data_IF_571833222892
#
_entry.id   IF_571833222892
#
_cell.length_a   1.000
_cell.length_b   1.000
_cell.length_c   1.000
_cell.angle_alpha   90.00
_cell.angle_beta   90.00
_cell.angle_gamma   90.00
#
_symmetry.space_group_name_H-M   'P 1'
#
loop_
_entity.id
_entity.type
_entity.pdbx_description
1 polymer ?
#
# COMPACT_ATOMS: atom_id res chain seq x y z
N UNK A 1 15.64 25.52 11.25
CA UNK A 1 13.91 26.44 11.76
C UNK A 1 13.46 24.70 12.59
N UNK A 2 12.38 25.06 13.20
CA UNK A 2 11.50 24.37 13.74
C UNK A 2 11.16 23.81 12.77
N UNK A 3 10.28 22.38 12.87
CA UNK A 3 9.87 21.64 11.90
C UNK A 3 8.23 22.52 11.60
N UNK A 4 8.03 22.57 10.54
CA UNK A 4 6.96 23.02 10.22
C UNK A 4 5.86 21.72 9.91
N UNK A 5 4.65 21.95 10.05
CA UNK A 5 3.59 21.02 10.78
C UNK A 5 2.46 21.39 9.75
N UNK A 6 1.42 20.85 9.42
CA UNK A 6 0.36 21.19 9.08
C UNK A 6 -0.74 21.45 9.98
N UNK A 7 -1.24 23.08 9.30
CA UNK A 7 -1.84 23.65 10.58
C UNK A 7 -3.29 22.55 11.07
N UNK A 8 -3.19 22.60 12.34
CA UNK A 8 -4.03 21.43 13.17
C UNK A 8 -4.86 22.20 14.51
N UNK A 9 -6.44 21.89 15.06
CA UNK A 9 -7.01 21.87 15.98
C UNK A 9 -6.54 21.07 17.04
N UNK A 10 -6.54 21.40 18.40
CA UNK A 10 -6.56 20.10 19.22
C UNK A 10 -7.48 19.16 19.08
N UNK A 11 -7.43 18.36 19.14
CA UNK A 11 -8.17 17.51 19.67
C UNK A 11 -8.41 16.01 20.67
N UNK A 12 -9.60 15.58 20.64
CA UNK A 12 -9.39 14.38 21.75
C UNK A 12 -8.86 13.07 20.94
N UNK A 13 -7.59 12.88 21.15
CA UNK A 13 -7.51 11.41 20.27
C UNK A 13 -7.37 9.66 20.96
N UNK A 14 -8.38 9.96 21.98
CA UNK A 14 -9.00 8.77 22.75
C UNK A 14 -9.76 7.94 21.57
N UNK A 15 -10.65 8.46 21.32
CA UNK A 15 -10.90 7.81 20.11
C UNK A 15 -10.38 6.49 19.03
N UNK A 16 -8.60 7.27 18.87
CA UNK A 16 -8.15 6.71 17.98
C UNK A 16 -7.36 5.36 18.49
N UNK A 17 -7.08 5.83 20.00
CA UNK A 17 -6.26 5.08 20.72
C UNK A 17 -6.98 3.39 21.12
N UNK A 18 -8.65 3.73 20.74
CA UNK A 18 -9.53 2.71 21.25
C UNK A 18 -9.02 1.14 20.08
N UNK A 19 -9.08 0.08 21.45
CA UNK A 19 -8.27 -1.14 20.65
C UNK A 19 -10.18 -1.61 19.55
N UNK A 20 -9.71 -2.24 18.07
CA UNK A 20 -10.72 -2.58 17.01
C UNK A 20 -10.31 -4.17 16.68
N UNK A 21 -11.30 -5.28 16.95
CA UNK A 21 -11.76 -6.07 17.20
C UNK A 21 -11.92 -6.65 15.45
N UNK A 22 -10.85 -6.89 14.78
CA UNK A 22 -11.75 -7.63 13.16
C UNK A 22 -12.32 -8.68 13.41
N UNK A 23 -13.02 -9.15 12.26
CA UNK A 23 -13.86 -10.02 12.20
C UNK A 23 -13.94 -10.61 10.82
N UNK A 24 -14.02 -11.45 10.19
CA UNK A 24 -14.18 -13.00 11.45
C UNK A 24 -12.56 -13.57 11.94
N UNK A 25 -11.40 -12.89 11.78
CA UNK A 25 -10.77 -13.40 12.01
C UNK A 25 -10.37 -13.34 13.81
N UNK A 26 -11.16 -12.26 14.46
CA UNK A 26 -11.37 -12.30 15.82
C UNK A 26 -9.98 -11.62 16.27
N UNK A 27 -8.88 -11.23 15.40
CA UNK A 27 -7.57 -10.33 16.12
C UNK A 27 -7.84 -9.03 16.66
N UNK A 28 -7.14 -8.63 17.16
CA UNK A 28 -7.61 -6.74 18.07
C UNK A 28 -6.20 -6.53 17.15
N UNK A 29 -6.40 -5.06 16.73
CA UNK A 29 -5.58 -4.36 16.65
C UNK A 29 -5.61 -3.13 17.49
N UNK A 30 -4.63 -2.82 18.22
CA UNK A 30 -4.53 -2.13 19.45
C UNK A 30 -4.70 -0.97 19.64
N UNK A 31 -4.55 -0.18 18.21
CA UNK A 31 -5.50 1.43 17.95
C UNK A 31 -5.86 1.44 16.75
N UNK A 32 -6.57 2.25 16.53
CA UNK A 32 -7.49 2.67 15.05
C UNK A 32 -6.49 3.24 13.61
N UNK A 33 -4.83 2.84 13.99
CA UNK A 33 -4.29 3.41 13.10
C UNK A 33 -3.23 2.77 12.70
N UNK A 34 -3.29 2.96 10.91
CA UNK A 34 -2.87 1.74 10.16
C UNK A 34 -1.01 2.42 9.64
N UNK A 35 -0.76 1.79 9.57
CA UNK A 35 0.56 2.10 8.28
C UNK A 35 0.33 1.68 7.24
N UNK A 36 -0.37 2.28 6.59
CA UNK A 36 -0.73 2.08 5.37
C UNK A 36 0.37 1.37 4.37
N UNK A 37 0.16 0.73 2.78
CA UNK A 37 1.62 0.01 2.30
C UNK A 37 1.91 1.27 1.65
N UNK A 38 3.41 0.52 1.01
CA UNK A 38 3.93 1.98 0.63
C UNK A 38 4.93 1.17 -0.44
N UNK A 39 5.56 1.36 -1.19
CA UNK A 39 6.73 0.06 -2.03
C UNK A 39 7.99 0.92 -1.19
N UNK A 40 8.62 0.28 -1.17
CA UNK A 40 9.67 0.24 0.17
C UNK A 40 11.16 0.06 -0.91
N UNK A 41 11.12 -1.04 -1.96
CA UNK A 41 12.20 -0.33 -2.94
C UNK A 41 13.57 -1.06 -2.14
N UNK A 42 13.49 -1.91 -1.29
CA UNK A 42 14.41 -2.37 -0.34
C UNK A 42 15.00 -3.79 -0.23
N UNK A 43 13.95 -4.29 -0.87
CA UNK A 43 14.30 -6.14 -0.84
C UNK A 43 15.31 -6.51 -2.29
N UNK A 44 16.11 -7.34 -1.80
CA UNK A 44 17.03 -7.64 -2.88
C UNK A 44 16.41 -7.93 -4.35
N UNK A 45 17.39 -7.41 -5.00
CA UNK A 45 17.14 -7.23 -6.64
C UNK A 45 18.53 -7.92 -7.58
N UNK A 46 18.32 -8.75 -8.88
CA UNK A 46 19.05 -9.23 -9.65
C UNK A 46 18.45 -8.78 -10.87
N UNK A 47 19.27 -8.49 -11.68
CA UNK A 47 18.86 -8.12 -12.76
C UNK A 47 18.71 -9.39 -13.48
N UNK A 48 19.99 -10.36 -13.33
CA UNK A 48 21.05 -11.43 -14.46
C UNK A 48 19.77 -12.92 -13.62
N UNK A 49 19.49 -12.68 -12.06
CA UNK A 49 19.00 -13.84 -11.35
C UNK A 49 17.63 -13.28 -11.12
N UNK A 50 16.81 -13.77 -11.15
CA UNK A 50 15.29 -13.19 -11.30
C UNK A 50 15.12 -13.84 -9.94
N UNK A 51 15.37 -15.58 -9.61
CA UNK A 51 15.08 -16.14 -8.34
C UNK A 51 15.40 -15.10 -7.05
N UNK A 52 17.01 -14.59 -7.54
CA UNK A 52 17.38 -13.84 -6.34
C UNK A 52 16.99 -12.24 -5.81
N UNK A 53 15.49 -12.06 -6.54
CA UNK A 53 14.85 -10.87 -6.16
C UNK A 53 14.13 -11.16 -5.18
N UNK A 54 13.37 -10.26 -4.39
CA UNK A 54 12.40 -10.03 -3.70
C UNK A 54 12.45 -10.70 -2.22
N UNK A 55 13.78 -10.54 -1.66
CA UNK A 55 13.86 -10.89 -0.45
C UNK A 55 14.15 -10.04 0.87
N UNK A 56 13.74 -10.03 1.50
CA UNK A 56 13.43 -8.85 2.51
C UNK A 56 14.78 -8.82 2.92
N UNK A 57 15.25 -7.35 3.15
CA UNK A 57 17.03 -7.28 3.50
C UNK A 57 16.76 -6.60 4.77
N UNK A 58 17.59 -6.75 5.40
CA UNK A 58 18.41 -5.84 6.78
C UNK A 58 17.40 -4.31 6.75
N UNK A 59 17.46 -3.77 5.84
CA UNK A 59 17.03 -2.50 6.05
C UNK A 59 15.60 -2.52 5.50
N UNK A 60 15.13 -3.69 5.37
CA UNK A 60 13.46 -3.92 5.02
C UNK A 60 13.39 -4.08 6.60
N UNK A 61 13.47 -5.10 7.22
CA UNK A 61 13.77 -5.51 8.63
C UNK A 61 13.39 -4.43 9.19
N UNK A 62 14.55 -3.74 9.84
CA UNK A 62 14.62 -2.44 10.29
C UNK A 62 13.73 -0.93 10.35
N UNK A 63 13.37 -0.81 8.99
CA UNK A 63 12.07 0.02 8.38
C UNK A 63 10.61 -0.66 9.22
N UNK A 64 10.61 -2.07 9.22
CA UNK A 64 9.75 -2.27 9.86
C UNK A 64 9.65 -2.48 11.12
N UNK A 65 10.58 -2.61 11.86
CA UNK A 65 10.52 -2.27 13.57
C UNK A 65 10.26 -0.76 13.76
N UNK A 66 11.02 -0.18 12.48
CA UNK A 66 10.92 1.07 13.51
C UNK A 66 8.76 1.56 13.54
N UNK A 67 8.08 1.37 12.40
CA UNK A 67 6.74 1.68 12.25
C UNK A 67 5.94 0.66 13.91
N UNK A 68 6.45 -0.40 14.29
CA UNK A 68 6.09 -1.33 14.99
C UNK A 68 6.56 -0.32 16.37
N UNK A 69 7.65 0.12 16.85
CA UNK A 69 8.10 0.44 17.84
C UNK A 69 7.69 1.32 19.10
N UNK A 70 7.22 0.62 19.81
CA UNK A 70 6.55 0.78 20.89
C UNK A 70 5.47 0.80 21.25
N UNK A 71 4.50 0.52 22.76
CA UNK A 71 3.41 0.62 22.71
C UNK A 71 2.31 1.55 21.64
N UNK A 72 2.27 2.46 21.85
CA UNK A 72 1.74 3.19 21.00
C UNK A 72 2.00 3.51 19.84
N UNK A 73 2.77 2.61 19.00
CA UNK A 73 2.50 2.57 17.23
C UNK A 73 1.56 2.02 16.80
N UNK A 74 1.46 1.75 15.68
CA UNK A 74 0.65 1.47 14.89
C UNK A 74 -0.15 0.54 15.25
N UNK A 75 -1.48 0.03 15.51
CA UNK A 75 -2.69 -1.11 15.86
C UNK A 75 -2.27 -2.10 14.31
N UNK A 76 -2.37 -1.35 13.06
CA UNK A 76 -2.11 -2.58 12.08
C UNK A 76 -0.42 -1.80 11.13
N UNK A 77 0.37 -2.79 10.74
CA UNK A 77 1.10 -2.56 9.86
C UNK A 77 1.51 -3.25 8.32
N UNK A 78 0.72 -2.75 7.30
CA UNK A 78 0.68 -3.37 6.02
C UNK A 78 1.86 -2.86 5.48
N UNK A 79 2.44 -3.71 4.59
CA UNK A 79 3.60 -4.30 3.71
C UNK A 79 3.48 -3.23 2.30
N UNK A 80 4.38 -2.85 1.90
CA UNK A 80 4.85 -2.47 1.08
C UNK A 80 4.19 -3.63 -0.60
N UNK A 81 4.03 -3.59 -1.61
CA UNK A 81 3.67 -4.92 -2.43
C UNK A 81 4.62 -6.32 -2.42
N UNK A 82 4.32 -7.10 -2.05
CA UNK A 82 4.49 -8.29 -2.08
C UNK A 82 4.42 -9.16 -3.47
N UNK A 83 5.14 -8.84 -5.03
CA UNK A 83 4.60 -10.07 -5.76
C UNK A 83 4.36 -11.29 -5.69
N UNK A 84 3.56 -12.09 -6.73
CA UNK A 84 3.17 -13.50 -7.02
C UNK A 84 4.37 -13.90 -7.57
N UNK A 85 5.21 -13.21 -8.52
CA UNK A 85 5.86 -13.90 -9.67
C UNK A 85 7.29 -12.77 -9.46
N UNK A 86 8.48 -13.75 -9.48
CA UNK A 86 10.04 -12.75 -9.61
C UNK A 86 10.18 -11.77 -10.64
N UNK A 87 9.41 -12.11 -11.89
CA UNK A 87 10.06 -10.80 -13.04
C UNK A 87 7.88 -9.90 -13.45
N UNK A 88 7.29 -10.13 -12.70
CA UNK A 88 6.04 -9.97 -12.65
C UNK A 88 5.58 -8.92 -11.40
N UNK A 89 6.61 -7.80 -11.22
CA UNK A 89 6.29 -6.93 -9.72
C UNK A 89 5.89 -5.46 -10.67
N UNK A 90 5.26 -4.53 -9.16
CA UNK A 90 5.12 -3.38 -9.49
C UNK A 90 6.35 -2.32 -9.15
N UNK A 91 7.34 -2.57 -8.50
CA UNK A 91 8.29 -1.77 -8.41
C UNK A 91 9.40 -2.70 -8.25
N UNK A 92 10.85 -2.44 -9.22
CA UNK A 92 12.14 -2.83 -8.15
C UNK A 92 12.77 -2.94 -7.41
N UNK A 93 12.70 -3.76 -6.52
CA UNK A 93 13.04 -4.06 -5.23
C UNK A 93 11.61 -4.27 -4.00
N UNK A 94 10.00 -4.38 -4.83
CA UNK A 94 9.57 -5.08 -4.27
C UNK A 94 10.07 -6.31 -3.75
N UNK A 95 8.58 -7.27 -2.55
CA UNK A 95 9.81 -8.41 -1.65
C UNK A 95 8.22 -9.36 -3.05
N UNK A 96 9.00 -10.59 -2.55
CA UNK A 96 8.19 -11.46 -3.91
C UNK A 96 7.75 -12.66 -2.98
N UNK A 97 6.80 -13.72 -2.78
CA UNK A 97 6.32 -15.07 -2.72
C UNK A 97 5.85 -15.13 -4.11
N UNK A 98 6.52 -16.73 -4.57
CA UNK A 98 6.06 -16.96 -5.75
C UNK A 98 5.29 -18.45 -5.25
N UNK A 99 4.38 -19.32 -6.07
CA UNK A 99 4.09 -20.50 -5.76
C UNK A 99 5.23 -21.55 -5.39
N UNK A 100 6.23 -21.24 -6.07
CA UNK A 100 7.09 -22.44 -6.16
C UNK A 100 8.37 -22.19 -5.25
N UNK A 101 8.20 -21.01 -4.14
CA UNK A 101 8.68 -20.64 -2.68
C UNK A 101 8.47 -21.34 -1.51
N UNK A 102 9.23 -22.66 -1.30
CA UNK A 102 8.84 -23.56 0.15
C UNK A 102 9.17 -22.49 1.34
N UNK A 103 7.93 -22.58 2.20
CA UNK A 103 8.24 -21.99 3.89
C UNK A 103 9.21 -22.77 4.80
N UNK A 104 10.11 -22.39 3.77
CA UNK A 104 11.87 -22.76 4.47
C UNK A 104 12.64 -22.11 3.34
N UNK A 105 14.04 -22.07 4.17
CA UNK A 105 15.26 -20.97 3.52
C UNK A 105 15.63 -19.65 3.61
N UNK A 106 16.69 -19.16 3.04
CA UNK A 106 16.52 -18.24 3.23
C UNK A 106 15.43 -16.65 3.13
N UNK A 107 14.98 -16.97 2.08
CA UNK A 107 13.63 -16.32 1.85
C UNK A 107 12.72 -16.23 2.54
N UNK A 108 11.94 -17.16 3.20
CA UNK A 108 11.48 -17.62 4.05
C UNK A 108 11.78 -17.02 5.75
N UNK A 109 13.18 -17.42 6.13
CA UNK A 109 13.75 -17.08 7.20
C UNK A 109 13.36 -15.16 7.87
N UNK A 110 13.70 -14.54 6.27
CA UNK A 110 13.94 -13.09 6.11
C UNK A 110 12.59 -12.36 6.29
N UNK A 111 11.47 -13.02 5.66
CA UNK A 111 9.63 -12.80 5.87
C UNK A 111 9.37 -12.91 7.18
N UNK A 112 10.17 -14.46 8.18
CA UNK A 112 9.69 -14.56 9.33
C UNK A 112 10.54 -13.47 10.40
N UNK A 113 11.58 -12.76 10.16
CA UNK A 113 12.53 -12.04 10.91
C UNK A 113 11.49 -10.72 10.52
N UNK A 114 11.10 -10.46 9.23
CA UNK A 114 9.89 -8.96 9.23
C UNK A 114 9.19 -9.33 10.21
N UNK A 115 8.19 -10.13 9.66
CA UNK A 115 7.14 -10.35 10.70
C UNK A 115 7.31 -10.14 12.39
N UNK A 116 8.43 -10.51 13.51
CA UNK A 116 8.78 -10.68 14.22
C UNK A 116 8.93 -9.48 14.68
N UNK A 117 9.88 -8.59 13.85
CA UNK A 117 10.49 -7.37 13.76
C UNK A 117 9.07 -6.11 14.12
N UNK A 118 8.58 -6.43 13.13
CA UNK A 118 7.10 -5.63 13.13
C UNK A 118 6.49 -5.71 14.46
N UNK A 119 6.34 -6.78 15.04
CA UNK A 119 5.29 -7.23 15.90
C UNK A 119 5.94 -7.36 17.04
N UNK A 120 7.10 -7.05 17.69
CA UNK A 120 7.99 -7.24 19.00
C UNK A 120 7.02 -5.84 20.28
N UNK A 121 6.18 -5.44 19.91
CA UNK A 121 5.19 -4.46 20.74
C UNK A 121 3.79 -4.41 20.01
N UNK A 122 3.43 -5.44 19.76
CA UNK A 122 2.02 -5.53 19.77
C UNK A 122 1.16 -5.40 18.49
N UNK A 123 1.66 -4.41 17.08
CA UNK A 123 1.10 -4.55 16.19
C UNK A 123 0.78 -6.01 15.10
N UNK A 124 -0.32 -5.79 14.74
CA UNK A 124 -0.46 -6.84 13.41
C UNK A 124 -0.06 -6.68 12.32
N UNK A 125 0.91 -7.91 12.15
CA UNK A 125 1.36 -7.02 10.53
C UNK A 125 0.78 -7.98 9.19
N UNK A 126 -0.11 -7.72 8.33
CA UNK A 126 -0.12 -8.14 7.16
C UNK A 126 0.72 -8.22 5.96
N UNK A 127 0.77 -8.97 4.74
CA UNK A 127 1.55 -8.61 3.89
C UNK A 127 0.69 -8.17 2.61
N UNK A 128 0.64 -7.09 2.04
CA UNK A 128 0.02 -6.39 1.01
C UNK A 128 0.38 -7.22 -0.45
N UNK A 129 0.13 -8.18 -1.05
CA UNK A 129 -0.16 -9.28 -2.04
C UNK A 129 -0.70 -8.23 -3.29
N UNK A 130 0.57 -8.33 -4.45
CA UNK A 130 -0.32 -7.88 -5.46
C UNK A 130 0.19 -8.31 -6.65
N UNK A 131 -0.20 -8.06 -7.87
CA UNK A 131 0.10 -8.14 -9.61
C UNK A 131 -0.15 -6.99 -10.70
N UNK A 132 0.87 -6.75 -11.08
CA UNK A 132 0.87 -5.40 -11.86
C UNK A 132 -0.74 -5.60 -12.62
N UNK A 133 -0.30 -6.77 -13.25
CA UNK A 133 -1.36 -6.78 -14.78
C UNK A 133 -0.65 -5.75 -16.03
N UNK A 134 -1.58 -4.62 -16.50
CA UNK A 134 -1.29 -3.90 -17.51
C UNK A 134 -0.08 -3.09 -17.08
N UNK A 135 -0.04 -2.68 -15.75
CA UNK A 135 1.37 -1.88 -15.07
C UNK A 135 2.18 -2.40 -15.18
N UNK A 136 3.02 -3.38 -15.12
CA UNK A 136 4.23 -4.00 -15.51
C UNK A 136 4.91 -3.00 -16.21
N UNK A 137 5.84 -2.72 -15.76
CA UNK A 137 7.39 -1.92 -16.74
C UNK A 137 7.76 -2.64 -17.59
N UNK A 138 8.17 -1.95 -18.59
CA UNK A 138 8.61 -2.44 -19.65
C UNK A 138 9.80 -2.79 -19.47
N UNK A 139 10.52 -1.97 -18.83
CA UNK A 139 11.88 -2.34 -18.81
C UNK A 139 12.20 -3.57 -17.57
N UNK A 140 11.09 -4.13 -17.30
CA UNK A 140 11.44 -5.22 -16.45
C UNK A 140 11.06 -6.75 -17.23
N UNK A 141 9.80 -6.59 -18.03
CA UNK A 141 9.44 -7.24 -19.05
C UNK A 141 8.74 -6.98 -20.20
N UNK A 142 8.67 -7.31 -21.10
CA UNK A 142 8.15 -6.96 -22.59
C UNK A 142 7.10 -7.12 -22.75
N UNK A 143 6.37 -8.64 -22.57
CA UNK A 143 5.04 -8.86 -21.83
C UNK A 143 4.62 -8.80 -20.80
N UNK A 144 2.62 -9.00 -20.45
CA UNK A 144 2.47 -9.05 -19.31
C UNK A 144 0.85 -9.53 -19.83
N UNK A 145 -0.02 -9.84 -19.02
CA UNK A 145 -1.58 -10.07 -19.15
C UNK A 145 -1.88 -9.81 -18.19
N UNK A 146 -3.34 -8.74 -18.75
CA UNK A 146 -4.47 -8.25 -17.70
C UNK A 146 -5.64 -8.89 -18.05
N UNK A 147 -6.86 -8.29 -17.25
CA UNK A 147 -8.33 -8.89 -18.26
C UNK A 147 -8.86 -8.64 -19.66
N UNK A 148 -8.34 -7.34 -20.22
CA UNK A 148 -8.24 -7.22 -21.49
C UNK A 148 -6.74 -7.11 -22.24
N UNK A 149 -6.72 -7.03 -23.65
CA UNK A 149 -5.40 -6.24 -23.95
C UNK A 149 -5.63 -5.21 -24.70
N UNK A 150 -5.55 -4.20 -23.31
CA UNK A 150 -5.82 -2.38 -23.47
C UNK A 150 -3.78 -2.00 -22.97
N UNK A 151 -3.20 -1.72 -24.04
CA UNK A 151 -2.06 -0.75 -23.54
C UNK A 151 -2.11 0.46 -23.10
N UNK A 152 -1.48 0.59 -21.93
CA UNK A 152 -1.33 1.96 -21.34
C UNK A 152 -0.40 2.91 -22.00
N UNK A 153 -1.21 3.85 -22.14
CA UNK A 153 -0.10 5.11 -22.40
C UNK A 153 1.69 5.20 -21.23
N UNK A 154 2.51 5.87 -21.70
CA UNK A 154 3.76 5.98 -21.10
C UNK A 154 3.35 6.76 -20.14
N UNK A 155 3.66 7.18 -19.00
CA UNK A 155 4.00 8.50 -17.97
C UNK A 155 5.36 8.97 -18.27
N UNK A 156 4.86 10.01 -18.01
CA UNK A 156 6.08 10.50 -17.76
C UNK A 156 7.13 10.72 -16.66
N UNK A 157 7.92 10.89 -16.85
CA UNK A 157 9.02 10.02 -15.35
C UNK A 157 9.15 8.34 -15.08
N UNK A 158 8.43 8.04 -15.47
CA UNK A 158 8.03 6.29 -15.16
C UNK A 158 8.36 5.61 -16.24
N UNK A 159 8.48 5.51 -17.61
CA UNK A 159 8.50 4.78 -18.87
C UNK A 159 7.52 4.07 -19.04
N UNK A 160 7.54 3.27 -19.99
CA UNK A 160 6.85 2.52 -20.65
C UNK A 160 6.18 1.36 -20.04
N UNK A 161 4.93 0.50 -20.46
CA UNK A 161 4.58 -0.39 -19.80
C UNK A 161 4.91 -1.72 -21.16
N UNK A 162 4.69 -2.58 -20.30
CA UNK A 162 4.33 -4.11 -21.23
C UNK A 162 3.19 -4.13 -21.57
N UNK A 163 3.28 -4.88 -22.82
CA UNK A 163 1.90 -5.27 -24.04
C UNK A 163 1.69 -6.21 -23.31
N UNK A 164 -0.13 -5.73 -22.80
CA UNK A 164 -0.70 -7.00 -22.27
C UNK A 164 -1.31 -7.79 -23.40
N UNK A 165 -1.76 -9.00 -23.38
CA UNK A 165 -2.80 -9.97 -23.49
C UNK A 165 -3.77 -10.03 -22.90
N UNK A 166 -5.07 -10.45 -23.41
CA UNK A 166 -6.47 -10.57 -22.64
C UNK A 166 -5.80 -11.82 -21.89
N UNK A 167 -5.97 -11.98 -20.58
CA UNK A 167 -5.81 -12.88 -19.10
C UNK A 167 -6.61 -14.85 -19.79
N UNK A 168 -6.06 -15.49 -19.95
CA UNK A 168 -6.77 -17.10 -19.95
C UNK A 168 -7.26 -17.16 -18.90
N UNK A 169 -8.24 -18.16 -18.90
CA UNK A 169 -8.54 -18.95 -17.60
C UNK A 169 -7.35 -19.77 -16.72
N UNK A 170 -6.38 -20.53 -17.62
CA UNK A 170 -4.70 -20.38 -16.78
C UNK A 170 -4.06 -19.43 -16.03
N UNK A 171 -4.26 -18.64 -16.62
CA UNK A 171 -3.78 -16.83 -15.72
C UNK A 171 -4.43 -16.98 -14.94
N UNK A 172 -5.91 -17.05 -14.75
CA UNK A 172 -6.65 -16.52 -13.91
C UNK A 172 -6.65 -17.81 -12.24
N UNK A 173 -6.64 -18.51 -13.13
CA UNK A 173 -6.71 -20.29 -12.23
C UNK A 173 -4.84 -19.85 -11.25
N UNK A 174 -3.84 -19.23 -12.10
CA UNK A 174 -2.39 -19.55 -11.58
C UNK A 174 -2.44 -18.14 -10.58
N UNK A 175 -3.08 -17.13 -10.83
CA UNK A 175 -3.41 -16.05 -9.76
C UNK A 175 -4.11 -16.60 -8.78
N UNK A 176 -5.09 -16.93 -8.28
CA UNK A 176 -5.79 -17.36 -7.40
C UNK A 176 -5.04 -18.01 -6.58
N UNK A 177 -4.54 -19.28 -7.28
CA UNK A 177 -3.32 -20.13 -6.60
C UNK A 177 -2.42 -19.63 -5.97
N UNK A 178 -2.03 -18.64 -6.82
CA UNK A 178 -0.56 -17.95 -5.86
C UNK A 178 -0.96 -17.09 -5.02
N UNK A 179 -1.86 -16.25 -5.00
CA UNK A 179 -2.60 -15.19 -4.20
C UNK A 179 -2.61 -16.99 -2.64
N UNK A 180 -3.39 -17.78 -2.85
CA UNK A 180 -3.54 -18.51 -1.46
C UNK A 180 -2.22 -19.24 -1.00
N UNK A 181 -1.53 -19.64 -2.21
CA UNK A 181 -0.12 -20.12 -1.54
C UNK A 181 1.00 -19.03 -0.69
N UNK A 182 0.67 -17.64 -1.31
CA UNK A 182 1.03 -16.37 -0.29
C UNK A 182 0.74 -16.19 1.03
N UNK A 183 -0.68 -16.32 1.17
CA UNK A 183 -1.48 -16.25 2.38
C UNK A 183 -0.87 -17.98 3.79
N UNK A 184 -1.02 -18.58 2.86
CA UNK A 184 -0.02 -19.61 3.65
C UNK A 184 1.59 -19.65 3.71
N UNK A 185 1.99 -18.82 2.73
CA UNK A 185 3.41 -18.98 3.32
C UNK A 185 3.61 -17.29 4.68
N UNK A 186 2.95 -16.78 4.19
CA UNK A 186 2.85 -15.33 4.98
C UNK A 186 2.14 -16.05 6.85
N UNK A 187 0.99 -16.83 6.35
CA UNK A 187 0.97 -16.90 7.88
C UNK A 187 1.76 -17.85 8.14
N UNK A 188 2.54 -18.96 7.95
CA UNK A 188 3.80 -19.48 8.56
C UNK A 188 5.03 -18.53 8.75
N UNK A 189 4.93 -17.87 8.07
CA UNK A 189 5.99 -17.15 8.40
C UNK A 189 5.67 -16.02 9.49
N UNK A 190 4.37 -15.88 10.35
CA UNK A 190 4.38 -15.10 11.28
C UNK A 190 3.02 -13.91 11.09
N UNK A 191 2.55 -13.70 10.35
CA UNK A 191 2.26 -12.56 9.80
C UNK A 191 0.60 -12.91 9.82
N UNK A 192 0.14 -11.77 10.54
CA UNK A 192 -1.50 -11.99 11.32
C UNK A 192 -2.44 -12.34 9.79
N UNK A 193 -2.51 -11.33 8.83
CA UNK A 193 -2.92 -11.72 7.97
C UNK A 193 -2.39 -11.32 6.60
N UNK A 194 -3.05 -10.83 5.40
CA UNK A 194 -2.67 -10.44 4.01
C UNK A 194 -3.93 -9.05 3.98
N UNK A 195 -3.54 -8.77 2.70
CA UNK A 195 -4.20 -7.45 2.19
C UNK A 195 -3.98 -7.79 0.44
N UNK A 196 -5.62 -7.91 -0.03
CA UNK A 196 -5.21 -7.91 -1.42
C UNK A 196 -5.24 -6.60 -1.84
N UNK A 197 -4.41 -6.57 -2.93
CA UNK A 197 -4.12 -5.05 -3.39
C UNK A 197 -5.07 -5.06 -4.92
N UNK A 198 -6.34 -4.35 -4.50
CA UNK A 198 -7.39 -4.16 -5.43
C UNK A 198 -7.54 -3.02 -6.41
N UNK A 199 -6.61 -2.14 -5.52
CA UNK A 199 -7.14 -0.38 -5.73
C UNK A 199 -5.73 -0.11 -6.79
N UNK A 200 -5.81 1.24 -7.36
CA UNK A 200 -4.38 2.09 -8.07
C UNK A 200 -4.35 1.57 -9.83
N UNK A 201 -5.10 0.94 -9.92
CA UNK A 201 -5.36 -0.01 -11.40
C UNK A 201 -4.33 -0.98 -11.68
N UNK A 202 -3.68 -1.35 -10.23
CA UNK A 202 -3.26 -3.06 -10.71
C UNK A 202 -3.68 -4.10 -11.20
N UNK A 203 -3.88 -5.04 -11.41
CA UNK A 203 -4.61 -6.17 -12.00
C UNK A 203 -5.94 -6.91 -11.18
N UNK A 204 -6.17 -7.01 -9.74
CA UNK A 204 -7.49 -6.69 -9.31
C UNK A 204 -7.62 -5.60 -9.95
N UNK A 205 -7.72 -4.65 -9.32
CA UNK A 205 -8.38 -3.34 -9.97
C UNK A 205 -9.02 -3.32 -11.24
N UNK A 206 -8.14 -3.87 -12.33
CA UNK A 206 -7.87 -3.76 -13.49
C UNK A 206 -9.27 -4.96 -13.84
N UNK A 207 -9.10 -5.69 -13.12
CA UNK A 207 -10.44 -6.74 -13.22
C UNK A 207 -11.76 -6.08 -12.89
N UNK A 208 -12.12 -5.25 -11.57
CA UNK A 208 -13.14 -4.36 -11.39
C UNK A 208 -13.60 -3.64 -12.18
N UNK A 209 -12.61 -2.96 -13.23
CA UNK A 209 -12.91 -1.49 -13.47
C UNK A 209 -13.64 -1.70 -15.31
N UNK A 210 -14.86 -1.36 -15.33
CA UNK A 210 -15.34 -1.19 -16.61
C UNK A 210 -14.95 -0.58 -17.60
N UNK A 211 -13.82 -0.33 -17.09
CA UNK A 211 -12.73 0.66 -18.58
C UNK A 211 -11.96 -0.18 -18.83
N UNK A 212 -11.06 -1.07 -18.00
CA UNK A 212 -10.14 -1.96 -18.49
C UNK A 212 -10.52 -3.70 -18.71
N UNK A 213 -11.72 -4.02 -18.05
CA UNK A 213 -12.25 -5.42 -18.32
C UNK A 213 -13.30 -4.95 -19.20
N UNK A 214 -13.10 -5.63 -20.58
CA UNK A 214 -13.83 -5.96 -21.38
C UNK A 214 -14.40 -6.76 -21.73
N UNK A 215 -14.06 -8.13 -21.20
CA UNK A 215 -14.40 -9.59 -20.95
C UNK A 215 -15.76 -10.00 -21.05
N UNK A 216 -16.50 -10.89 -21.67
CA UNK A 216 -17.62 -11.27 -22.01
C UNK A 216 -17.97 -12.79 -21.39
N UNK A 217 -16.93 -13.12 -20.21
CA UNK A 217 -16.90 -14.35 -19.79
C UNK A 217 -17.79 -14.48 -18.18
N UNK A 218 -16.92 -15.57 -17.58
CA UNK A 218 -17.32 -14.88 -16.55
C UNK A 218 -16.91 -14.09 -15.70
N UNK A 219 -15.61 -13.48 -16.00
CA UNK A 219 -14.74 -12.59 -15.12
C UNK A 219 -15.02 -11.23 -16.14
N UNK A 220 -16.07 -10.68 -16.75
CA UNK A 220 -16.27 -9.59 -17.34
C UNK A 220 -17.81 -9.19 -17.33
N UNK A 221 -17.72 -7.73 -17.48
CA UNK A 221 -19.62 -7.22 -17.80
C UNK A 221 -19.94 -7.08 -16.40
N UNK A 222 -20.71 -7.69 -16.13
CA UNK A 222 -21.80 -7.22 -14.55
C UNK A 222 -20.90 -7.35 -13.82
N UNK A 223 -21.20 -6.31 -12.53
CA UNK A 223 -20.60 -6.44 -11.57
C UNK A 223 -19.99 -7.51 -10.28
N UNK A 224 -20.72 -8.35 -10.26
CA UNK A 224 -20.78 -9.80 -9.90
C UNK A 224 -19.21 -10.50 -10.78
N UNK A 225 -19.65 -10.16 -11.93
CA UNK A 225 -18.34 -11.77 -12.71
C UNK A 225 -17.02 -10.62 -12.64
N UNK A 226 -17.28 -8.99 -12.52
CA UNK A 226 -16.05 -8.17 -12.45
C UNK A 226 -15.04 -8.72 -11.33
N UNK A 227 -16.15 -8.65 -9.86
CA UNK A 227 -15.71 -9.23 -8.29
C UNK A 227 -15.23 -10.47 -8.53
N UNK A 228 -15.47 -10.94 -9.12
CA UNK A 228 -15.41 -13.16 -9.23
C UNK A 228 -13.67 -13.27 -9.01
N UNK A 229 -13.05 -12.98 -9.97
CA UNK A 229 -11.24 -12.73 -9.38
C UNK A 229 -10.87 -12.84 -7.62
N UNK A 230 -11.60 -11.86 -6.88
CA UNK A 230 -11.25 -11.71 -5.37
C UNK A 230 -12.12 -12.58 -4.59
N UNK A 231 -13.48 -13.03 -4.79
CA UNK A 231 -14.04 -13.77 -4.20
C UNK A 231 -13.15 -15.22 -4.53
N UNK A 232 -13.07 -15.85 -5.80
CA UNK A 232 -12.37 -16.96 -6.14
C UNK A 232 -10.96 -16.68 -5.31
N UNK A 233 -9.97 -15.91 -5.15
CA UNK A 233 -9.02 -15.85 -4.10
C UNK A 233 -9.54 -15.92 -2.42
N UNK A 234 -10.33 -14.75 -2.14
CA UNK A 234 -10.87 -15.21 -0.89
C UNK A 234 -11.30 -17.04 -0.43
N UNK A 235 -12.00 -17.51 -1.15
CA UNK A 235 -12.37 -18.81 -1.47
C UNK A 235 -11.78 -19.42 -1.10
N UNK A 236 -10.08 -19.61 -2.01
CA UNK A 236 -9.44 -20.28 -1.98
C UNK A 236 -7.75 -20.14 -0.94
N UNK A 237 -8.46 -18.90 -0.45
CA UNK A 237 -7.56 -18.51 0.85
C UNK A 237 -8.09 -19.27 2.17
N UNK A 238 -9.67 -18.96 2.03
CA UNK A 238 -10.07 -19.51 3.64
C UNK A 238 -10.19 -21.30 3.29
N UNK A 239 -10.43 -21.58 1.94
CA UNK A 239 -10.20 -23.04 1.90
C UNK A 239 -8.39 -23.48 1.85
N UNK A 240 -7.54 -22.89 2.21
CA UNK A 240 -5.87 -23.38 2.23
C UNK A 240 -6.04 -23.46 3.29
N UNK A 241 -5.11 -25.33 3.66
CA UNK A 241 -5.11 -25.68 4.57
C UNK A 241 -4.19 -25.24 5.60
N UNK A 242 -3.18 -24.46 5.02
CA UNK A 242 -2.03 -23.82 5.33
C UNK A 242 -2.21 -22.38 5.89
N UNK A 243 -3.47 -21.85 5.73
CA UNK A 243 -4.13 -20.58 6.39
C UNK A 243 -5.02 -20.77 7.96
N UNK A 244 -4.50 -19.94 8.61
CA UNK A 244 -5.15 -20.47 9.99
C UNK A 244 -6.28 -19.85 9.90
N UNK A 245 -7.66 -19.84 10.44
CA UNK A 245 -8.82 -19.34 11.01
C UNK A 245 -9.05 -17.84 11.37
N UNK A 246 -8.20 -17.52 12.05
CA UNK A 246 -7.36 -16.52 12.65
C UNK A 246 -6.57 -15.72 12.54
N UNK A 247 -6.61 -15.75 10.87
CA UNK A 247 -5.79 -14.83 9.65
C UNK A 247 -6.77 -14.49 9.15
N UNK A 248 -6.15 -12.84 8.92
CA UNK A 248 -7.03 -11.45 8.59
C UNK A 248 -6.74 -11.80 6.88
N UNK A 249 -7.70 -11.48 6.09
CA UNK A 249 -8.13 -11.36 5.18
C UNK A 249 -8.91 -9.74 4.46
N UNK A 250 -7.69 -8.94 4.42
CA UNK A 250 -8.02 -7.59 3.81
C UNK A 250 -8.30 -7.21 1.97
N UNK A 251 -8.75 -6.31 1.73
CA UNK A 251 -8.58 -5.76 0.70
C UNK A 251 -8.53 -4.10 0.36
N UNK A 252 -7.06 -3.69 -0.32
CA UNK A 252 -7.62 -2.26 -0.49
C UNK A 252 -8.31 -2.10 -2.07
N UNK A 253 -9.09 -0.98 -1.83
CA UNK A 253 -10.51 -0.82 -2.87
C UNK A 253 -10.25 0.45 -2.90
N UNK A 254 -10.27 1.03 -4.27
CA UNK A 254 -10.65 2.20 -4.84
C UNK A 254 -12.28 2.58 -4.77
N UNK A 255 -11.93 3.66 -3.86
CA UNK A 255 -13.77 4.45 -3.94
C UNK A 255 -14.30 4.93 -4.74
N UNK A 256 -13.12 5.25 -6.10
CA UNK A 256 -13.44 6.12 -7.01
C UNK A 256 -12.17 5.94 -7.85
N UNK A 257 -12.27 6.10 -9.42
CA UNK A 257 -11.62 6.11 -10.48
C UNK A 257 -10.69 7.27 -11.03
N UNK A 258 -11.85 8.41 -10.71
CA UNK A 258 -12.11 9.84 -11.18
C UNK A 258 -11.83 9.70 -12.90
N UNK A 259 -12.10 9.16 -13.57
CA UNK A 259 -12.12 8.91 -14.91
C UNK A 259 -13.64 8.42 -15.53
N UNK A 260 -13.80 8.42 -17.02
CA UNK A 260 -14.89 7.93 -17.63
C UNK A 260 -15.04 6.72 -18.06
N UNK A 261 -16.15 6.16 -17.88
CA UNK A 261 -16.39 4.68 -17.96
C UNK A 261 -15.73 3.64 -16.60
N UNK A 262 -14.75 4.60 -15.65
CA UNK A 262 -14.51 3.72 -14.63
C UNK A 262 -15.67 3.32 -13.34
N UNK A 263 -15.02 2.82 -12.43
CA UNK A 263 -15.36 2.45 -11.03
C UNK A 263 -16.42 3.89 -10.43
N UNK A 264 -17.35 3.41 -10.65
CA UNK A 264 -18.12 4.68 -9.83
C UNK A 264 -18.08 4.41 -7.70
N UNK A 265 -18.59 5.27 -7.50
CA UNK A 265 -19.09 5.16 -5.54
C UNK A 265 -20.21 3.69 -5.42
N UNK A 266 -21.16 4.21 -5.77
CA UNK A 266 -21.96 3.13 -5.79
C UNK A 266 -21.80 1.71 -6.13
N UNK A 267 -20.63 1.80 -7.30
CA UNK A 267 -20.20 0.21 -7.66
C UNK A 267 -19.76 -0.32 -6.73
N UNK A 268 -18.28 0.78 -5.83
CA UNK A 268 -17.77 0.45 -4.61
C UNK A 268 -18.29 -0.21 -3.34
N UNK A 269 -19.39 0.52 -3.58
CA UNK A 269 -20.22 0.82 -2.38
C UNK A 269 -21.18 -0.67 -2.77
N UNK A 270 -21.71 -1.44 -3.96
CA UNK A 270 -22.34 -2.55 -4.19
C UNK A 270 -21.88 -3.69 -3.92
N UNK A 271 -20.14 -3.37 -4.08
CA UNK A 271 -18.75 -4.63 -4.02
C UNK A 271 -18.52 -4.43 -2.76
N UNK A 272 -18.53 -3.65 -1.91
CA UNK A 272 -18.47 -4.05 -0.74
C UNK A 272 -19.79 -4.59 0.23
N UNK A 273 -20.54 -4.59 -0.11
CA UNK A 273 -21.96 -5.23 -0.02
C UNK A 273 -21.53 -6.59 -0.05
N UNK A 274 -21.11 -7.48 -1.21
CA UNK A 274 -20.40 -8.99 -1.52
C UNK A 274 -19.49 -9.03 -1.16
N UNK A 275 -18.42 -8.01 -0.68
CA UNK A 275 -17.02 -8.04 0.18
C UNK A 275 -17.62 -8.35 1.53
N UNK A 276 -18.29 -8.16 2.44
CA UNK A 276 -18.72 -8.35 3.38
C UNK A 276 -19.49 -10.03 3.65
N UNK A 277 -19.71 -10.15 2.61
CA UNK A 277 -20.77 -11.73 2.51
C UNK A 277 -19.20 -12.73 2.47
N UNK A 278 -18.43 -12.60 2.05
CA UNK A 278 -17.18 -13.10 1.16
C UNK A 278 -16.39 -12.95 2.63
N UNK A 279 -16.40 -12.55 3.64
CA UNK A 279 -15.76 -13.02 5.20
C UNK A 279 -14.55 -12.02 5.15
N UNK A 280 -14.42 -10.78 4.39
CA UNK A 280 -13.25 -9.75 4.59
C UNK A 280 -13.24 -9.18 6.11
N UNK A 281 -12.06 -9.03 6.98
CA UNK A 281 -11.49 -8.53 8.22
C UNK A 281 -11.88 -6.96 7.94
N UNK A 282 -11.14 -6.41 6.49
CA UNK A 282 -11.59 -5.01 6.91
C UNK A 282 -11.57 -4.75 5.36
N UNK A 283 -11.88 -3.88 4.72
CA UNK A 283 -12.06 -3.03 3.65
C UNK A 283 -11.01 -1.70 3.86
N UNK A 284 -9.90 -1.05 3.11
CA UNK A 284 -8.95 -0.05 3.03
C UNK A 284 -10.09 0.51 1.83
N UNK A 285 -10.26 1.68 2.00
CA UNK A 285 -10.64 2.63 1.00
C UNK A 285 -9.46 3.80 0.34
N UNK A 286 -9.45 3.46 -1.00
CA UNK A 286 -8.46 4.43 -1.51
C UNK A 286 -9.22 5.18 -2.59
N UNK A 287 -8.26 5.70 -3.56
CA UNK A 287 -8.82 5.85 -4.95
C UNK A 287 -7.97 6.29 -6.00
N UNK A 288 -8.08 6.27 -7.00
CA UNK A 288 -7.44 6.96 -8.50
C UNK A 288 -6.94 5.52 -8.84
N UNK A 289 -6.15 5.85 -10.10
CA UNK A 289 -5.44 4.70 -10.66
C UNK A 289 -4.10 5.76 -11.76
N UNK A 290 -3.55 4.93 -12.13
CA UNK A 290 -2.72 5.32 -12.73
C UNK A 290 -2.38 6.66 -14.05
N UNK A 291 -3.74 6.63 -14.68
CA UNK A 291 -4.13 7.64 -15.19
C UNK A 291 -4.36 8.63 -14.70
N UNK A 292 -5.31 8.56 -13.50
CA UNK A 292 -5.53 9.66 -12.65
C UNK A 292 -5.57 9.69 -11.32
N UNK A 293 -4.69 9.72 -10.63
CA UNK A 293 -4.18 9.05 -9.10
C UNK A 293 -4.95 10.25 -8.18
N UNK A 294 -5.84 10.64 -8.44
CA UNK A 294 -6.96 11.20 -7.95
C UNK A 294 -6.60 12.66 -6.85
N UNK A 295 -5.53 12.63 -7.05
CA UNK A 295 -4.69 14.14 -6.52
C UNK A 295 -4.46 15.37 -7.56
N UNK A 296 -5.24 15.52 -8.45
CA UNK A 296 -5.43 16.42 -9.47
C UNK A 296 -7.02 17.16 -9.86
N UNK A 297 -7.44 16.61 -8.62
CA UNK A 297 -8.95 17.01 -8.99
C UNK A 297 -9.05 18.61 -8.73
N UNK A 298 -10.26 18.80 -9.56
CA UNK A 298 -10.17 19.94 -10.24
C UNK A 298 -11.55 20.97 -8.91
N UNK A 299 -11.85 20.41 -8.11
CA UNK A 299 -12.96 20.96 -6.64
C UNK A 299 -12.58 21.20 -5.48
N UNK A 300 -12.20 22.81 -5.62
CA UNK A 300 -11.27 23.22 -4.34
C UNK A 300 -12.07 22.94 -3.35
N UNK A 301 -13.00 22.85 -2.88
CA UNK A 301 -13.47 22.05 -1.59
C UNK A 301 -12.53 20.96 -0.91
N UNK A 302 -12.48 19.50 -2.55
CA UNK A 302 -11.95 18.53 -2.03
C UNK A 302 -10.55 18.64 -1.74
N UNK A 303 -9.04 20.03 -2.15
CA UNK A 303 -7.94 20.33 -1.91
C UNK A 303 -7.95 20.81 -0.64
N UNK A 304 -9.35 21.18 -0.43
CA UNK A 304 -8.95 22.25 1.16
C UNK A 304 -9.24 21.12 2.02
N UNK A 305 -10.08 20.09 2.03
CA UNK A 305 -9.90 18.67 3.08
C UNK A 305 -9.02 17.84 3.17
N UNK A 306 -8.54 17.74 4.61
CA UNK A 306 -8.11 16.44 4.78
C UNK A 306 -8.96 15.30 4.46
N UNK A 307 -8.48 13.83 4.35
CA UNK A 307 -9.05 13.11 3.77
C UNK A 307 -10.12 12.74 2.88
N UNK A 308 -8.94 12.65 1.37
CA UNK A 308 -9.37 12.86 0.29
C UNK A 308 -10.70 12.14 -0.20
N UNK A 309 -10.50 10.87 0.35
CA UNK A 309 -11.61 9.86 0.15
C UNK A 309 -12.23 9.81 0.99
N UNK A 310 -12.49 10.81 2.07
CA UNK A 310 -14.07 10.43 3.20
C UNK A 310 -15.42 10.90 2.19
N UNK A 311 -14.90 11.93 1.45
CA UNK A 311 -16.58 12.36 0.60
C UNK A 311 -17.03 11.09 0.27
N UNK A 312 -16.35 10.20 -0.47
CA UNK A 312 -16.98 8.86 -0.90
C UNK A 312 -16.42 7.62 -0.21
N UNK A 313 -16.31 7.71 0.81
CA UNK A 313 -16.24 6.89 2.14
C UNK A 313 -17.84 6.76 2.44
N UNK A 314 -18.49 8.18 2.97
CA UNK A 314 -19.99 8.24 2.62
C UNK A 314 -21.22 7.84 1.85
N UNK A 315 -20.26 7.10 0.99
CA UNK A 315 -21.43 6.55 0.04
C UNK A 315 -20.85 5.25 -0.01
N UNK A 316 -19.60 4.44 0.09
CA UNK A 316 -19.33 3.47 -0.33
C UNK A 316 -19.47 2.37 0.89
N UNK A 317 -19.18 3.30 2.65
CA UNK A 317 -19.04 2.37 3.82
C UNK A 317 -20.34 1.60 4.35
N UNK A 318 -21.95 2.25 3.90
CA UNK A 318 -22.87 2.06 4.31
C UNK A 318 -23.10 0.30 3.11
N UNK A 319 -22.58 0.39 2.54
CA UNK A 319 -22.25 -1.28 1.83
C UNK A 319 -21.65 -2.36 2.53
N UNK A 320 -21.32 -1.99 3.35
CA UNK A 320 -20.41 -2.94 4.66
C UNK A 320 -21.62 -3.28 6.02
N UNK A 321 -23.17 -2.19 5.95
CA UNK A 321 -23.91 -2.24 6.91
C UNK A 321 -23.31 -1.10 7.83
N UNK A 322 -24.65 -1.06 9.00
CA UNK A 322 -24.55 -0.33 9.87
C UNK A 322 -23.03 -0.89 11.35
N UNK A 323 -22.82 0.60 11.82
CA UNK A 323 -21.77 0.49 12.98
C UNK A 323 -22.53 -0.52 14.50
N UNK A 324 -21.85 -0.70 15.00
CA UNK A 324 -20.64 -1.81 14.55
C UNK A 324 -20.58 -3.17 13.80
N UNK A 325 -19.86 -2.63 12.42
CA UNK A 325 -20.27 -3.50 10.90
C UNK A 325 -18.83 -4.78 11.37
N UNK A 326 -19.46 -5.76 11.14
CA UNK A 326 -18.49 -7.10 10.52
C UNK A 326 -17.08 -6.89 10.13
N UNK A 327 -17.10 -6.57 8.60
CA UNK A 327 -16.37 -6.03 7.82
C UNK A 327 -16.07 -4.76 8.28
N UNK A 328 -14.72 -3.96 8.56
CA UNK A 328 -14.27 -2.79 9.03
C UNK A 328 -14.07 -2.06 8.04
N UNK A 329 -14.09 -0.85 7.60
CA UNK A 329 -13.71 0.06 7.17
C UNK A 329 -12.79 0.91 7.36
N UNK A 330 -10.91 0.68 6.99
CA UNK A 330 -10.47 1.95 6.71
C UNK A 330 -9.88 3.20 5.43
N UNK A 331 -9.83 3.91 5.99
CA UNK A 331 -9.29 5.07 4.74
C UNK A 331 -8.28 5.20 5.03
N UNK A 332 -7.31 5.54 3.56
CA UNK A 332 -6.05 6.01 3.31
C UNK A 332 -6.36 6.85 2.42
N UNK A 333 -5.51 8.34 2.45
CA UNK A 333 -5.76 9.19 1.28
C UNK A 333 -5.53 10.95 1.93
N UNK A 334 -4.70 11.68 2.33
CA UNK A 334 -4.58 12.70 2.77
C UNK A 334 -4.91 13.14 4.36
N UNK A 335 -4.88 12.44 5.14
CA UNK A 335 -4.79 12.68 6.42
C UNK A 335 -3.44 12.83 7.03
N UNK A 336 -3.77 13.98 7.78
CA UNK A 336 -2.33 14.66 8.34
C UNK A 336 -2.58 15.04 9.56
N UNK A 337 -3.91 15.50 10.05
CA UNK A 337 -4.04 15.89 11.80
C UNK A 337 -4.94 14.93 12.07
N UNK A 338 -4.52 15.08 13.51
CA UNK A 338 -5.04 14.55 14.59
C UNK A 338 -6.94 14.59 14.66
N UNK A 339 -7.00 15.73 14.22
CA UNK A 339 -8.51 16.16 14.38
C UNK A 339 -9.28 15.72 13.06
N UNK A 340 -8.96 15.68 12.01
CA UNK A 340 -9.37 14.55 10.67
C UNK A 340 -9.40 13.35 10.96
N UNK A 341 -8.41 13.01 11.75
CA UNK A 341 -8.64 11.57 11.93
C UNK A 341 -9.36 10.94 12.78
N UNK A 342 -9.66 11.89 13.86
CA UNK A 342 -10.54 11.63 14.60
C UNK A 342 -12.06 11.59 14.54
N UNK A 343 -12.24 12.69 13.13
CA UNK A 343 -13.48 12.98 12.49
C UNK A 343 -13.82 11.98 11.71
N UNK A 344 -13.10 11.45 10.84
CA UNK A 344 -12.98 9.98 10.16
C UNK A 344 -13.56 8.91 10.90
N UNK A 345 -13.58 9.18 12.20
CA UNK A 345 -13.91 7.90 12.40
C UNK A 345 -15.39 7.74 12.98
N UNK A 346 -16.43 8.77 12.57
CA UNK A 346 -17.72 9.05 12.31
C UNK A 346 -18.08 7.94 10.71
N UNK A 347 -17.24 8.18 9.89
CA UNK A 347 -17.74 7.29 8.90
C UNK A 347 -17.11 6.18 8.68
N UNK A 348 -15.72 6.03 9.38
CA UNK A 348 -14.71 4.84 9.24
C UNK A 348 -14.44 4.15 10.40
N UNK A 349 -13.59 2.99 10.41
CA UNK A 349 -13.36 2.01 11.76
C UNK A 349 -11.68 2.35 12.19
N UNK A 350 -10.95 2.97 11.04
CA UNK A 350 -9.90 3.33 11.15
C UNK A 350 -9.23 3.96 10.14
N UNK A 351 -7.94 4.43 9.98
CA UNK A 351 -7.51 5.36 9.59
C UNK A 351 -5.56 5.05 9.07
N UNK A 352 -5.54 5.25 7.82
CA UNK A 352 -4.23 4.41 7.10
C UNK A 352 -3.22 5.87 6.75
N UNK A 353 -1.87 5.68 7.26
CA UNK A 353 -1.02 7.16 7.09
C UNK A 353 -0.27 6.01 6.23
N UNK A 354 0.44 6.74 4.77
CA UNK A 354 1.64 6.50 4.06
C UNK A 354 2.53 7.57 4.67
N UNK A 355 2.34 8.57 3.36
CA UNK A 355 3.41 9.44 3.42
C UNK A 355 4.09 10.09 4.88
N UNK A 356 2.95 10.51 5.15
CA UNK A 356 3.47 11.05 6.60
C UNK A 356 3.70 9.44 7.54
N UNK A 357 4.08 8.94 7.50
CA UNK A 357 4.59 7.73 7.90
C UNK A 357 6.20 7.34 7.73
N UNK A 358 5.88 7.42 6.73
CA UNK A 358 7.55 7.71 6.13
C UNK A 358 8.42 8.40 6.42
N UNK A 359 7.71 9.94 6.39
CA UNK A 359 8.10 11.17 7.24
C UNK A 359 8.71 11.04 8.82
N UNK A 360 7.54 10.40 9.51
CA UNK A 360 7.92 10.27 10.65
C UNK A 360 7.14 9.17 11.24
N UNK A 361 8.24 7.83 11.17
CA UNK A 361 7.90 6.42 11.45
C UNK A 361 7.28 6.44 12.94
N UNK A 362 7.23 7.58 13.90
CA UNK A 362 6.93 7.35 15.34
C UNK A 362 5.62 8.13 15.37
N UNK A 363 4.94 8.47 14.00
CA UNK A 363 3.95 9.34 14.15
C UNK A 363 2.70 9.33 14.85
N UNK A 364 2.50 7.49 14.70
CA UNK A 364 1.13 7.05 15.39
C UNK A 364 1.50 7.07 17.06
N UNK A 365 2.76 7.19 17.43
CA UNK A 365 2.70 7.41 19.15
C UNK A 365 2.77 8.39 19.39
N UNK A 366 3.22 9.57 18.75
CA UNK A 366 3.25 10.91 18.87
C UNK A 366 2.28 11.38 18.71
N UNK A 367 1.33 11.37 18.00
CA UNK A 367 -0.41 11.54 17.62
C UNK A 367 -0.53 10.88 19.24
N UNK A 368 -0.92 10.03 19.50
CA UNK A 368 -1.69 8.91 20.66
C UNK A 368 -1.08 9.52 21.77
N UNK A 369 -0.42 9.95 21.95
CA UNK A 369 0.74 10.36 23.15
C UNK A 369 0.25 12.20 23.26
N UNK A 370 -0.28 12.70 22.31
CA UNK A 370 -0.59 13.80 22.53
C UNK A 370 0.82 14.97 22.55
N UNK A 371 1.60 14.45 21.66
CA UNK A 371 3.36 15.39 21.49
C UNK A 371 3.13 15.90 20.06
N UNK A 372 1.96 15.59 19.12
CA UNK A 372 1.71 16.20 17.78
C UNK A 372 0.47 16.24 17.50
N UNK A 373 0.03 17.33 16.86
CA UNK A 373 -1.37 17.53 16.45
C UNK A 373 -1.16 17.16 15.02
N UNK A 374 -0.49 17.45 14.15
CA UNK A 374 -0.10 16.91 12.62
C UNK A 374 0.85 16.55 12.44
N UNK A 375 0.94 15.94 10.89
CA UNK A 375 2.40 15.39 10.16
C UNK A 375 3.18 17.04 10.34
N UNK A 376 4.23 16.33 9.44
CA UNK A 376 5.39 17.66 9.05
C UNK A 376 4.90 17.90 7.46
N UNK A 377 4.95 19.13 7.47
CA UNK A 377 4.15 19.71 5.67
C UNK A 377 6.00 19.73 5.47
N UNK A 378 6.00 19.05 3.95
CA UNK A 378 7.26 19.48 3.09
C UNK A 378 6.79 20.57 2.88
N UNK A 379 8.31 21.37 1.94
CA UNK A 379 7.80 22.45 1.24
C UNK A 379 6.92 22.38 -0.09
N UNK A 380 6.27 23.59 -0.84
CA UNK A 380 5.84 23.44 -1.72
C UNK A 380 6.82 23.27 -2.79
N UNK A 381 5.87 22.29 -3.81
CA UNK A 381 6.41 21.28 -4.90
C UNK A 381 6.96 20.21 -4.41
N UNK A 382 7.16 19.86 -2.80
CA UNK A 382 7.18 18.31 -2.41
C UNK A 382 5.79 18.11 -2.14
N UNK A 383 5.20 18.08 -2.39
CA UNK A 383 3.67 18.01 -1.66
C UNK A 383 2.97 17.29 -3.16
N UNK A 384 3.42 17.52 -4.29
CA UNK A 384 2.91 16.60 -5.19
C UNK A 384 3.09 14.98 -5.38
N UNK A 385 2.94 14.40 -6.18
CA UNK A 385 2.47 12.94 -6.01
C UNK A 385 3.55 12.03 -6.42
N UNK A 386 4.35 12.95 -7.64
CA UNK A 386 5.50 12.39 -7.91
C UNK A 386 6.41 12.53 -7.62
N UNK A 387 7.12 13.65 -7.25
CA UNK A 387 7.99 13.97 -6.12
C UNK A 387 7.66 13.55 -4.67
N UNK A 388 6.48 14.10 -4.37
CA UNK A 388 5.99 13.41 -3.07
C UNK A 388 6.39 12.17 -2.42
N UNK A 389 6.11 11.01 -3.87
CA UNK A 389 6.37 9.29 -3.89
C UNK A 389 7.50 9.05 -3.93
N UNK A 390 8.76 9.92 -4.59
CA UNK A 390 10.14 9.51 -4.23
C UNK A 390 10.80 10.00 -3.38
N UNK A 391 9.99 10.99 -2.72
CA UNK A 391 11.00 11.52 -1.04
C UNK A 391 10.36 10.67 -0.37
N UNK A 392 9.11 10.13 -0.28
CA UNK A 392 8.70 8.91 0.97
C UNK A 392 9.83 7.76 0.97
N UNK A 393 9.93 7.75 -0.64
CA UNK A 393 10.38 6.10 -1.00
C UNK A 393 12.53 6.21 -0.35
N UNK A 394 13.06 7.78 -0.13
CA UNK A 394 13.48 8.29 0.06
C UNK A 394 14.06 7.98 1.82
N UNK A 395 12.81 8.46 2.42
CA UNK A 395 13.14 8.68 4.00
C UNK A 395 12.67 7.08 4.19
N UNK A 396 11.79 6.09 3.61
CA UNK A 396 12.22 5.27 3.94
C UNK A 396 13.29 4.20 3.64
N UNK A 397 13.85 4.84 2.74
CA UNK A 397 15.56 3.99 2.66
C UNK A 397 16.92 4.41 3.89
N UNK A 398 16.39 5.87 4.25
CA UNK A 398 16.91 6.39 5.54
C UNK A 398 16.66 5.92 6.51
N UNK A 399 15.22 5.43 7.19
CA UNK A 399 15.14 4.36 8.49
C UNK A 399 15.51 2.99 7.94
N UNK A 400 15.62 2.23 7.25
CA UNK A 400 15.86 1.44 6.86
C UNK A 400 17.24 1.02 6.73
N UNK A 401 18.42 2.44 6.62
CA UNK A 401 20.02 2.08 7.30
C UNK A 401 19.87 2.77 8.81
N UNK A 402 19.01 3.14 9.41
CA UNK A 402 19.14 3.45 10.66
C UNK A 402 19.33 4.99 10.94
N UNK A 403 18.86 5.57 9.95
CA UNK A 403 19.27 7.01 9.55
C UNK A 403 17.37 7.72 10.04
N UNK A 404 17.81 9.37 10.50
CA UNK A 404 16.36 9.70 11.00
C UNK A 404 16.22 10.15 9.04
N UNK A 405 14.56 10.14 8.47
CA UNK A 405 14.22 10.97 7.47
C UNK A 405 14.63 12.13 8.16
N UNK A 406 15.11 12.74 6.79
CA UNK A 406 15.19 14.27 6.80
C UNK A 406 14.23 14.89 6.76
N UNK A 407 14.05 16.22 7.41
CA UNK A 407 13.01 17.21 7.39
C UNK A 407 12.43 17.78 6.42
N UNK A 408 11.72 17.47 5.36
CA UNK A 408 11.38 17.88 3.92
C UNK A 408 10.69 19.38 3.93
N UNK A 409 10.31 19.99 5.19
CA UNK A 409 9.99 21.34 5.81
C UNK A 409 11.15 22.39 6.03
N UNK A 410 12.08 21.53 6.05
CA UNK A 410 13.24 22.75 6.00
C UNK A 410 13.76 22.92 4.34
N UNK A 411 13.62 24.10 4.36
CA UNK A 411 14.27 24.44 2.49
C UNK A 411 15.57 23.85 2.22
N UNK A 412 16.82 24.49 2.88
CA UNK A 412 17.87 24.07 2.70
C UNK A 412 17.98 22.41 2.50
N UNK A 413 17.38 21.29 2.75
CA UNK A 413 17.52 20.07 2.83
C UNK A 413 16.70 19.58 1.68
N UNK A 414 15.72 20.56 1.95
CA UNK A 414 14.93 19.95 0.38
C UNK A 414 15.39 20.30 -0.68
N UNK A 415 16.19 21.68 -0.50
CA UNK A 415 17.10 22.34 -2.00
C UNK A 415 18.16 21.02 -2.35
N UNK A 416 18.56 20.66 -1.41
CA UNK A 416 19.62 19.72 -1.82
C UNK A 416 19.28 18.14 -2.16
N UNK A 417 17.69 17.88 -1.26
CA UNK A 417 17.26 16.76 -2.30
C UNK A 417 17.08 16.79 -3.44
N UNK A 418 16.54 17.78 -3.75
CA UNK A 418 16.28 18.47 -5.12
C UNK A 418 17.13 17.78 -6.40
N UNK A 419 18.51 18.98 -5.65
CA UNK A 419 19.54 17.77 -6.47
C UNK A 419 20.17 16.82 -6.47
N UNK A 420 19.53 16.03 -5.51
CA UNK A 420 20.23 14.63 -5.95
C UNK A 420 18.99 13.98 -6.73
N UNK A 421 17.95 14.47 -6.55
CA UNK A 421 16.85 14.16 -7.05
C UNK A 421 17.37 14.48 -8.97
N UNK A 422 17.66 15.27 -8.78
CA UNK A 422 18.02 15.36 -10.63
C UNK A 422 19.11 14.34 -11.28
N UNK A 423 19.88 14.49 -10.24
CA UNK A 423 21.20 13.59 -10.58
C UNK A 423 20.83 11.83 -10.83
N UNK A 424 20.07 11.82 -9.95
CA UNK A 424 19.48 10.12 -9.41
C UNK A 424 18.53 9.85 -10.64
N UNK A 425 17.80 10.55 -11.62
CA UNK A 425 17.07 10.77 -11.97
C UNK A 425 17.44 10.81 -13.56
N UNK A 426 18.67 11.30 -13.96
CA UNK A 426 19.90 11.06 -14.89
C UNK A 426 20.01 9.90 -14.91
N UNK A 427 20.68 9.31 -13.69
CA UNK A 427 21.41 8.43 -14.06
C UNK A 427 20.63 6.98 -13.86
N UNK A 428 18.78 7.12 -13.63
CA UNK A 428 17.87 6.36 -14.43
C UNK A 428 17.35 6.37 -15.71
N UNK A 429 17.54 7.29 -16.15
CA UNK A 429 17.78 7.51 -17.62
C UNK A 429 18.79 7.09 -18.24
N UNK A 430 19.80 7.07 -17.97
CA UNK A 430 21.11 6.60 -18.57
C UNK A 430 21.39 5.18 -18.62
N UNK A 431 20.25 4.80 -17.48
CA UNK A 431 20.80 3.32 -17.22
C UNK A 431 19.92 2.23 -18.03
N UNK A 432 18.57 2.77 -18.68
CA UNK A 432 17.85 2.26 -19.50
C UNK A 432 17.01 1.26 -19.23
N UNK A 433 17.31 0.06 -19.89
CA UNK A 433 16.69 -1.70 -19.10
C UNK A 433 17.82 -2.14 -18.78
N UNK A 434 18.87 -1.82 -18.22
CA UNK A 434 20.41 -2.35 -17.71
C UNK A 434 19.34 -2.91 -15.87
N UNK A 435 18.62 -2.47 -15.97
CA UNK A 435 17.81 -2.50 -14.27
C UNK A 435 19.00 -2.64 -13.04
N UNK A 436 20.31 -2.02 -13.81
CA UNK A 436 21.27 -1.73 -12.43
C UNK A 436 21.08 -0.30 -11.66
N UNK A 437 20.34 0.84 -11.77
CA UNK A 437 19.90 1.87 -11.12
C UNK A 437 18.71 1.50 -10.47
N UNK A 438 18.42 1.39 -9.66
CA UNK A 438 17.14 1.01 -8.94
C UNK A 438 17.17 1.81 -7.46
N UNK A 439 16.25 1.31 -6.88
CA UNK A 439 15.66 2.08 -5.37
C UNK A 439 15.25 3.78 -5.32
N UNK A 440 15.47 4.20 -4.37
CA UNK A 440 15.07 5.54 -4.23
C UNK A 440 16.15 6.42 -4.17
N UNK A 441 16.46 7.75 -4.01
CA UNK A 441 17.39 8.91 -4.20
C UNK A 441 17.86 8.92 -2.51
N UNK A 442 19.69 8.95 -3.17
CA UNK A 442 20.49 8.95 -1.80
C UNK A 442 20.98 10.26 -1.48
N UNK A 443 20.73 10.78 -0.07
CA UNK A 443 20.74 11.86 0.12
C UNK A 443 22.48 12.21 -0.46
N UNK A 444 22.57 13.30 -0.58
CA UNK A 444 24.67 13.89 -0.49
C UNK A 444 25.03 14.52 0.83
N UNK A 445 23.77 14.91 1.48
CA UNK A 445 24.13 15.54 2.89
C UNK A 445 24.47 14.42 4.19
N UNK A 446 25.06 15.41 5.10
CA UNK A 446 25.04 14.47 6.50
C UNK A 446 23.63 13.95 7.03
N UNK A 447 23.98 12.56 7.60
CA UNK A 447 22.82 11.90 7.81
C UNK A 447 22.61 11.60 9.70
N UNK A 448 21.59 11.77 10.19
CA UNK A 448 21.48 11.58 11.34
C UNK A 448 21.50 10.06 12.02
N UNK A 449 22.16 9.17 13.01
CA UNK A 449 21.53 8.23 13.38
C UNK A 449 19.59 8.30 14.19
N UNK A 450 18.73 7.18 13.43
CA UNK A 450 17.76 6.50 14.09
C UNK A 450 17.82 7.11 15.26
N UNK A 451 16.44 7.64 16.09
CA UNK A 451 15.88 8.18 17.01
C UNK A 451 16.29 9.54 17.65
N UNK A 452 17.03 10.41 17.07
CA UNK A 452 17.42 11.75 17.17
C UNK A 452 16.06 12.18 16.99
N UNK A 453 15.80 12.79 17.77
CA UNK A 453 14.84 14.19 17.31
C UNK A 453 14.98 15.14 16.61
N UNK A 454 14.26 15.62 15.47
CA UNK A 454 14.60 16.68 15.49
C UNK A 454 14.94 18.52 16.00
#
# INVERSE_FOLDING_TARGET
>A
MPVQRWPAVPADVLPLAQPLKLEPSGKIAKNRLMKASMAEGLATWSAKDISARGIPTKETIKLYQSWGEGKNSFGIINTGNIAIEYDMMNSVGDMVITIKDPPVGPRFEAFKALAAAAKAHGSLVLGQVAHPGGQLSDRIRKDTFAPSAIQLPPLEHYGGYAAPREATQADIDHVVASFAHAAAYLAAAGFDGMELHGGHGYLLAQFLSPRFNKRTDAYGGSLTNRLRIILDIAAAVHGSPGVPKDFILALKLNSVEFQEGGMTPSEARDMCAALADAEFDFIELTGGNWENFGMTWERESTIKREGFFLEFADVVVPGLGPAPRRTKAFITGGMRSAAAMVDALKTVDGVGLARPAAQEPRIARDILEGRITSAIRPIEGLEDLGRGFRLAGTQLTQVGKGEEPFDASDKKLADSYLLDFDKWYKDLLDDGDKLEHHGYIRLSTEQRPYGQAY
#
